data_IF_838994872432
#
_entry.id   IF_838994872432
#
_cell.length_a   1.000
_cell.length_b   1.000
_cell.length_c   1.000
_cell.angle_alpha   90.00
_cell.angle_beta   90.00
_cell.angle_gamma   90.00
#
_symmetry.space_group_name_H-M   'P 1'
#
loop_
_entity.id
_entity.type
_entity.pdbx_description
1 polymer ?
#
# COMPACT_ATOMS: atom_id res chain seq x y z
N UNK A 1 14.91 -1.51 -15.83
CA UNK A 1 13.44 -1.13 -16.17
C UNK A 1 14.75 0.86 -16.11
N UNK A 2 14.35 1.09 -17.49
CA UNK A 2 14.43 2.55 -17.98
C UNK A 2 13.34 3.47 -17.92
N UNK A 3 13.49 4.93 -16.99
CA UNK A 3 12.12 5.59 -16.69
C UNK A 3 13.16 6.72 -17.69
N UNK A 4 12.30 7.01 -18.82
CA UNK A 4 12.51 8.45 -19.67
C UNK A 4 12.77 9.68 -19.10
N UNK A 5 11.56 9.56 -18.37
CA UNK A 5 11.45 11.09 -17.54
C UNK A 5 12.73 11.13 -16.33
N UNK A 6 13.06 9.86 -15.98
CA UNK A 6 14.22 10.45 -14.83
C UNK A 6 15.10 10.05 -15.37
N UNK A 7 15.93 9.45 -16.51
CA UNK A 7 17.14 9.10 -16.70
C UNK A 7 17.85 8.45 -15.60
N UNK A 8 16.91 7.82 -14.95
CA UNK A 8 17.47 6.37 -13.87
C UNK A 8 17.18 5.07 -14.48
N UNK A 9 18.35 4.53 -14.88
CA UNK A 9 18.61 2.93 -15.22
C UNK A 9 18.47 2.10 -14.01
N UNK A 10 17.35 1.89 -13.24
CA UNK A 10 17.43 0.91 -12.37
C UNK A 10 17.47 -0.62 -12.48
N UNK A 11 18.27 -1.15 -12.34
CA UNK A 11 18.47 -2.78 -12.06
C UNK A 11 17.40 -3.63 -11.53
N UNK A 12 16.61 -4.32 -12.40
CA UNK A 12 15.73 -5.28 -12.19
C UNK A 12 15.56 -5.44 -10.79
N UNK A 13 17.08 -5.72 -10.18
CA UNK A 13 16.62 -6.24 -8.70
C UNK A 13 15.79 -4.99 -7.98
N UNK A 14 16.20 -3.81 -8.19
CA UNK A 14 15.58 -3.01 -6.94
C UNK A 14 13.80 -1.99 -7.84
N UNK A 15 12.98 -3.01 -8.36
CA UNK A 15 12.06 -2.72 -8.64
C UNK A 15 10.69 -2.59 -7.24
N UNK A 16 10.13 -1.58 -7.21
CA UNK A 16 9.55 -1.53 -5.98
C UNK A 16 8.05 -2.50 -5.92
N UNK A 17 8.29 -3.07 -4.30
CA UNK A 17 7.12 -4.48 -4.55
C UNK A 17 5.39 -3.94 -4.60
N UNK A 18 5.19 -2.91 -4.04
CA UNK A 18 3.96 -2.14 -3.78
C UNK A 18 4.47 -1.08 -4.07
N UNK A 19 3.33 0.02 -4.18
CA UNK A 19 2.77 1.67 -4.60
C UNK A 19 1.85 2.32 -3.31
N UNK A 20 2.49 2.79 -2.77
CA UNK A 20 1.39 3.72 -1.94
C UNK A 20 1.30 5.18 -2.50
N UNK A 21 0.09 5.56 -2.16
CA UNK A 21 -0.60 6.74 -2.64
C UNK A 21 -1.51 6.95 -1.78
N UNK A 22 -0.97 8.27 -1.92
CA UNK A 22 -1.78 9.39 -0.17
C UNK A 22 -1.81 10.83 -1.04
N UNK A 23 -3.02 11.38 -0.41
CA UNK A 23 -2.74 12.51 -0.97
C UNK A 23 -1.57 13.23 -0.30
N UNK A 24 -1.27 14.73 -0.77
CA UNK A 24 -0.17 15.82 -0.16
C UNK A 24 -0.38 16.16 1.01
N UNK A 25 -1.74 16.22 1.82
CA UNK A 25 -2.25 17.06 3.09
C UNK A 25 -1.79 15.96 3.94
N UNK A 26 -2.15 14.63 3.69
CA UNK A 26 -1.71 13.61 4.74
C UNK A 26 -0.04 13.52 4.74
N UNK A 27 0.18 13.64 3.62
CA UNK A 27 1.92 13.30 3.51
C UNK A 27 2.73 14.53 4.40
N UNK A 28 1.83 15.66 4.34
CA UNK A 28 2.58 16.85 4.77
C UNK A 28 2.35 16.76 6.08
N UNK A 29 1.20 16.27 7.13
CA UNK A 29 0.33 15.91 8.53
C UNK A 29 1.67 14.92 9.42
N UNK A 30 1.23 13.77 8.28
CA UNK A 30 2.53 12.29 8.84
C UNK A 30 4.25 12.90 8.82
N UNK A 31 4.57 13.81 7.80
CA UNK A 31 5.71 14.57 7.67
C UNK A 31 6.22 15.76 8.99
N UNK A 32 5.47 16.55 9.26
CA UNK A 32 5.03 17.32 10.20
C UNK A 32 4.87 16.27 12.34
N UNK A 33 4.39 15.68 12.04
CA UNK A 33 4.07 14.72 13.43
C UNK A 33 5.64 14.22 13.16
N UNK A 34 6.05 13.49 12.62
CA UNK A 34 7.41 12.87 12.62
C UNK A 34 8.95 14.09 12.79
N UNK A 35 8.92 15.02 12.05
CA UNK A 35 9.62 15.69 12.31
C UNK A 35 9.73 16.08 14.05
N UNK A 36 8.43 16.27 14.63
CA UNK A 36 8.06 16.32 16.02
C UNK A 36 8.35 15.58 16.71
N UNK A 37 8.45 14.48 16.48
CA UNK A 37 8.89 12.94 17.41
C UNK A 37 7.85 12.68 17.66
N UNK A 38 6.56 12.96 17.34
CA UNK A 38 5.32 12.69 18.15
C UNK A 38 5.05 11.37 18.05
N UNK A 39 5.75 10.29 18.54
CA UNK A 39 5.48 8.97 17.90
C UNK A 39 3.67 8.12 18.83
N UNK A 40 3.51 9.18 19.49
CA UNK A 40 2.19 8.74 19.84
C UNK A 40 0.88 9.00 18.88
N UNK A 41 1.00 10.26 18.31
CA UNK A 41 0.25 10.52 17.18
C UNK A 41 0.34 10.11 16.10
N UNK A 42 1.64 9.21 15.49
CA UNK A 42 2.20 8.83 14.29
C UNK A 42 1.32 7.26 14.51
N UNK A 43 1.33 6.93 15.74
CA UNK A 43 1.04 5.33 16.29
C UNK A 43 -0.53 5.73 16.03
N UNK A 44 -0.87 6.55 15.99
CA UNK A 44 -2.98 6.77 16.27
C UNK A 44 -2.76 7.33 14.33
N UNK A 45 -2.50 7.45 13.58
CA UNK A 45 -2.40 7.78 12.23
C UNK A 45 -3.28 6.87 11.63
N UNK A 46 -4.11 7.48 11.15
CA UNK A 46 -5.29 6.71 10.20
C UNK A 46 -4.22 6.11 8.84
N UNK A 47 -3.28 6.82 8.52
CA UNK A 47 -2.74 6.72 7.15
C UNK A 47 -2.16 5.46 7.57
N UNK A 48 -1.97 4.90 8.55
CA UNK A 48 -1.49 2.96 8.92
C UNK A 48 -2.60 2.14 8.15
N UNK A 49 -3.79 2.18 8.00
CA UNK A 49 -4.62 1.46 7.23
C UNK A 49 -4.40 1.86 5.71
N UNK A 50 -4.51 3.15 5.31
CA UNK A 50 -4.42 2.83 4.49
C UNK A 50 -3.02 2.55 3.20
N UNK A 51 -2.12 2.45 3.98
CA UNK A 51 -0.95 1.96 4.40
C UNK A 51 -1.27 -0.22 3.47
N UNK A 52 -1.82 -0.39 4.63
CA UNK A 52 -2.01 -1.59 4.99
C UNK A 52 -3.00 -1.82 3.81
N UNK A 53 -4.23 -1.07 3.84
CA UNK A 53 -5.46 -1.43 2.14
C UNK A 53 -4.76 -1.91 0.91
N UNK A 54 -4.26 -0.78 0.83
CA UNK A 54 -3.20 -0.67 -0.62
C UNK A 54 -2.55 -1.32 -0.53
N UNK A 55 -1.58 -2.41 0.56
CA UNK A 55 -0.76 -3.13 0.34
C UNK A 55 -1.48 -4.30 0.06
N UNK A 56 -2.41 -4.85 0.98
CA UNK A 56 -3.36 -5.89 0.58
C UNK A 56 -4.19 -6.06 -0.67
N UNK A 57 -4.62 -5.11 -1.43
CA UNK A 57 -5.00 -4.89 -2.37
C UNK A 57 -4.27 -5.50 -3.60
N UNK A 58 -3.11 -4.87 -3.40
CA UNK A 58 -1.64 -5.19 -4.80
C UNK A 58 -1.53 -6.42 -4.71
N UNK A 59 -1.41 -7.12 -3.46
CA UNK A 59 -0.54 -8.36 -3.22
C UNK A 59 -1.93 -9.14 -3.70
N UNK A 60 -3.02 -9.18 -3.12
CA UNK A 60 -4.16 -10.06 -3.83
C UNK A 60 -4.29 -9.81 -5.41
N UNK A 61 -4.68 -8.80 -5.31
CA UNK A 61 -4.64 -8.55 -7.59
C UNK A 61 -3.31 -9.41 -7.56
N UNK A 62 -2.26 -8.84 -7.38
CA UNK A 62 -0.93 -9.65 -8.24
C UNK A 62 -1.07 -11.28 -8.19
N UNK A 63 -0.90 -11.66 -6.51
CA UNK A 63 -1.43 -13.18 -6.59
C UNK A 63 -2.64 -13.43 -7.43
N UNK A 64 -3.71 -13.10 -7.12
CA UNK A 64 -4.79 -13.45 -8.30
C UNK A 64 -4.79 -13.94 -9.84
N UNK A 65 -3.28 -12.20 -10.38
CA UNK A 65 -3.09 -12.62 -12.11
C UNK A 65 -2.14 -13.69 -11.78
N UNK A 66 -1.41 -13.97 -10.92
CA UNK A 66 -0.32 -15.03 -11.37
C UNK A 66 -0.81 -16.45 -11.17
N UNK A 67 -2.06 -16.57 -10.38
CA UNK A 67 -2.51 -17.92 -10.81
C UNK A 67 -3.36 -18.08 -11.81
N UNK A 68 -3.75 -16.67 -12.31
CA UNK A 68 -4.85 -16.54 -13.58
C UNK A 68 -3.67 -17.15 -14.96
N UNK A 69 -2.38 -16.59 -14.80
CA UNK A 69 -1.37 -17.55 -15.78
C UNK A 69 -0.46 -18.27 -15.41
N UNK A 70 -0.64 -19.02 -14.70
CA UNK A 70 -0.01 -20.28 -14.16
C UNK A 70 1.02 -20.65 -13.93
N UNK A 71 1.40 -19.07 -13.16
CA UNK A 71 2.64 -18.81 -12.41
C UNK A 71 2.65 -19.19 -10.65
N UNK A 72 2.83 -19.93 -10.47
CA UNK A 72 2.17 -20.76 -9.32
C UNK A 72 2.98 -20.84 -8.12
N UNK A 73 4.27 -20.38 -8.01
CA UNK A 73 5.89 -20.32 -7.40
C UNK A 73 5.15 -18.58 -6.34
N UNK A 74 5.23 -17.61 -7.81
CA UNK A 74 5.27 -16.53 -7.60
C UNK A 74 3.47 -16.28 -6.52
N UNK A 75 2.66 -16.63 -7.29
CA UNK A 75 1.42 -17.16 -6.33
C UNK A 75 1.29 -16.92 -5.02
N UNK A 76 2.54 -18.55 -4.53
CA UNK A 76 2.51 -18.60 -2.73
C UNK A 76 3.27 -17.35 -2.39
N UNK A 77 4.68 -16.99 -3.30
CA UNK A 77 4.92 -15.83 -2.49
C UNK A 77 4.39 -14.87 -1.72
N UNK A 78 2.88 -14.52 -3.25
CA UNK A 78 2.23 -13.19 -2.55
C UNK A 78 1.13 -13.94 -1.69
N UNK A 79 0.93 -15.13 -1.31
CA UNK A 79 0.10 -15.45 -0.21
C UNK A 79 0.20 -15.52 0.65
N UNK A 80 1.72 -16.18 0.75
CA UNK A 80 2.81 -15.74 2.05
C UNK A 80 2.68 -14.31 2.64
N UNK A 81 2.87 -13.36 1.65
CA UNK A 81 2.83 -12.02 2.14
C UNK A 81 1.61 -11.56 2.84
N UNK A 82 0.67 -11.77 1.69
CA UNK A 82 -1.05 -11.71 2.15
C UNK A 82 -1.46 -12.06 3.51
N UNK A 83 -0.85 -13.31 3.71
CA UNK A 83 -1.00 -13.80 5.49
C UNK A 83 -0.94 -12.98 6.41
N UNK A 84 0.49 -12.41 6.32
CA UNK A 84 1.70 -11.75 7.07
C UNK A 84 0.61 -10.48 7.13
N UNK A 85 0.09 -9.81 6.18
CA UNK A 85 -0.76 -8.12 6.50
C UNK A 85 -1.93 -8.47 6.66
N UNK A 86 -2.42 -9.13 6.37
CA UNK A 86 -3.68 -9.82 7.06
C UNK A 86 -3.93 -9.62 8.75
N UNK A 87 -2.78 -10.76 9.13
CA UNK A 87 -2.44 -10.60 10.78
C UNK A 87 -2.61 -9.12 11.08
N UNK A 88 -1.35 -8.24 10.07
CA UNK A 88 -1.28 -6.75 11.14
C UNK A 88 -2.27 -5.80 11.05
N UNK A 89 -3.07 -6.17 10.20
CA UNK A 89 -4.30 -5.19 9.63
C UNK A 89 -5.17 -5.83 10.65
N UNK A 90 -5.47 -7.18 11.12
CA UNK A 90 -6.46 -7.43 11.79
C UNK A 90 -6.17 -7.13 13.82
N UNK A 91 -4.72 -7.17 13.83
CA UNK A 91 -4.16 -6.76 15.45
C UNK A 91 -4.34 -5.02 15.26
N UNK A 92 -4.89 -3.95 14.08
CA UNK A 92 -5.03 -2.62 14.50
C UNK A 92 -6.12 -2.46 14.54
N UNK A 93 -7.46 -3.47 14.50
CA UNK A 93 -8.58 -3.12 15.11
C UNK A 93 -9.50 -2.16 15.47
N UNK A 94 -9.03 -1.86 16.70
CA UNK A 94 -8.90 -0.22 16.98
C UNK A 94 -8.87 0.96 16.62
N UNK A 95 -8.13 0.93 15.60
CA UNK A 95 -7.73 2.07 14.63
C UNK A 95 -8.47 1.82 13.30
N UNK A 96 -9.75 1.15 13.05
CA UNK A 96 -10.44 0.66 12.03
C UNK A 96 -11.82 1.81 12.08
N UNK A 97 -11.88 2.47 13.69
CA UNK A 97 -13.00 3.18 13.27
C UNK A 97 -12.58 4.69 13.43
N UNK A 98 -11.21 5.37 12.58
CA UNK A 98 -10.87 6.41 12.63
C UNK A 98 -11.30 6.38 11.09
N UNK A 99 -10.81 4.89 10.08
CA UNK A 99 -11.00 4.83 9.35
C UNK A 99 -11.69 5.91 8.02
N UNK A 100 -13.09 6.33 8.45
CA UNK A 100 -14.17 7.73 7.80
C UNK A 100 -13.23 8.67 7.40
N UNK A 101 -12.05 8.70 8.88
CA UNK A 101 -11.67 10.63 8.18
C UNK A 101 -10.55 10.70 7.16
N UNK A 102 -10.54 9.78 6.16
CA UNK A 102 -9.75 9.56 4.92
C UNK A 102 -10.66 9.24 3.91
N UNK A 103 -12.14 9.04 3.74
CA UNK A 103 -12.33 7.95 2.46
C UNK A 103 -12.25 9.23 1.34
N UNK A 104 -12.20 10.65 1.80
CA UNK A 104 -11.95 11.62 0.57
C UNK A 104 -10.63 11.43 -0.10
N UNK A 105 -9.47 10.73 0.19
CA UNK A 105 -7.61 10.87 -0.45
C UNK A 105 -8.14 10.43 -2.34
N UNK A 106 -7.78 11.48 -3.09
CA UNK A 106 -8.04 10.89 -4.33
C UNK A 106 -6.82 10.07 -5.08
N UNK A 107 -5.51 10.65 -3.89
CA UNK A 107 -4.55 9.32 -4.68
C UNK A 107 -4.94 8.04 -4.49
N UNK A 108 -5.46 7.77 -3.40
CA UNK A 108 -6.03 6.07 -2.92
C UNK A 108 -6.91 5.63 -3.26
N UNK A 109 -7.72 6.60 -3.45
CA UNK A 109 -9.15 6.19 -4.48
C UNK A 109 -8.72 5.95 -5.80
N UNK A 110 -7.68 6.62 -6.80
CA UNK A 110 -6.91 6.36 -7.80
C UNK A 110 -6.69 4.98 -8.20
N UNK A 111 -5.73 4.45 -7.27
CA UNK A 111 -4.84 3.35 -7.55
C UNK A 111 -5.84 2.37 -6.98
N UNK A 112 -6.78 2.47 -6.16
CA UNK A 112 -7.99 1.22 -5.72
C UNK A 112 -8.55 0.98 -6.94
N UNK A 113 -9.56 2.66 -7.43
CA UNK A 113 -10.21 1.87 -8.69
C UNK A 113 -9.66 1.06 -9.64
N UNK A 114 -8.07 1.96 -9.96
CA UNK A 114 -7.14 0.84 -11.08
C UNK A 114 -7.63 -0.33 -10.56
N UNK A 115 -7.10 -0.60 -9.56
CA UNK A 115 -6.68 -2.08 -9.07
C UNK A 115 -8.27 -3.10 -9.32
N UNK A 116 -8.94 -2.47 -8.90
CA UNK A 116 -10.56 -3.24 -8.64
C UNK A 116 -10.93 -3.45 -10.59
N UNK A 117 -10.08 -3.06 -11.49
CA UNK A 117 -10.63 -2.88 -12.93
C UNK A 117 -8.97 -3.43 -13.59
N UNK A 118 -8.10 -3.62 -12.82
CA UNK A 118 -7.35 -5.02 -13.16
C UNK A 118 -7.56 -6.30 -13.60
N UNK A 119 -6.85 -6.15 -15.13
CA UNK A 119 -7.63 -7.72 -15.92
C UNK A 119 -8.47 -7.25 -17.12
#
# INVERSE_FOLDING_TARGET
>A
FVSERLNIRGELSKIPRVIIGVNEKTIKEVGELWLDKNNKALAQHPIQFFILEEMLLQIKTFKDYAQKIKQTDIASIYEKTEKILQKIYDEKEDLKKSQSALENDSVYNAITNNLKNFY
#
